data_IF_909477829862
#
_entry.id   IF_909477829862
#
_cell.length_a   1.000
_cell.length_b   1.000
_cell.length_c   1.000
_cell.angle_alpha   90.00
_cell.angle_beta   90.00
_cell.angle_gamma   90.00
#
_symmetry.space_group_name_H-M   'P 1'
#
loop_
_entity.id
_entity.type
_entity.pdbx_description
1 polymer ?
#
# COMPACT_ATOMS: atom_id res chain seq x y z
N UNK A 1 6.07 -3.55 -25.11
CA UNK A 1 5.89 -2.29 -24.20
C UNK A 1 7.32 -1.30 -23.80
N UNK A 2 7.31 0.08 -24.42
CA UNK A 2 8.34 0.80 -24.45
C UNK A 2 9.14 0.43 -22.78
N UNK A 3 10.42 0.98 -23.43
CA UNK A 3 11.36 0.38 -22.67
C UNK A 3 11.77 0.99 -21.33
N UNK A 4 10.52 1.83 -20.63
CA UNK A 4 10.84 2.22 -19.28
C UNK A 4 9.00 2.19 -18.70
N UNK A 5 8.53 0.95 -19.19
CA UNK A 5 6.91 0.99 -18.47
C UNK A 5 6.90 0.18 -17.62
N UNK A 6 6.51 0.47 -16.29
CA UNK A 6 6.24 -0.82 -15.18
C UNK A 6 4.96 -1.11 -15.22
N UNK A 7 4.80 -2.21 -14.52
CA UNK A 7 3.79 -3.35 -13.98
C UNK A 7 3.60 -2.13 -12.64
N UNK A 8 2.46 -1.72 -12.31
CA UNK A 8 2.63 -1.35 -10.42
C UNK A 8 0.89 -1.78 -10.70
N UNK A 9 1.17 -2.47 -8.86
CA UNK A 9 0.15 -3.13 -8.20
C UNK A 9 0.19 -2.13 -7.25
N UNK A 10 -1.25 -1.48 -7.19
CA UNK A 10 -1.81 -1.46 -6.00
C UNK A 10 -3.11 -1.61 -5.32
N UNK A 11 -3.20 -1.54 -3.68
CA UNK A 11 -3.75 -1.91 -3.51
C UNK A 11 -4.21 -0.96 -2.04
N UNK A 12 -5.97 -0.79 -2.06
CA UNK A 12 -6.41 0.66 -1.58
C UNK A 12 -6.56 1.56 -2.35
N UNK A 13 -6.76 1.34 -3.56
CA UNK A 13 -6.93 2.11 -5.01
C UNK A 13 -8.26 3.27 -4.80
N UNK A 14 -9.28 2.71 -3.80
CA UNK A 14 -10.53 3.83 -4.08
C UNK A 14 -10.34 5.06 -3.45
N UNK A 15 -9.10 5.61 -2.68
CA UNK A 15 -9.12 6.84 -2.33
C UNK A 15 -7.86 7.19 -1.77
N UNK A 16 -7.83 8.60 -0.75
CA UNK A 16 -6.25 8.81 -0.44
C UNK A 16 -5.14 8.70 -1.03
N UNK A 17 -4.09 7.83 -0.21
CA UNK A 17 -2.68 7.59 -1.10
C UNK A 17 -2.96 6.59 -2.31
N UNK A 18 -3.77 5.72 -2.21
CA UNK A 18 -3.77 4.62 -3.16
C UNK A 18 -4.10 4.96 -4.59
N UNK A 19 -5.16 6.45 -4.20
CA UNK A 19 -6.03 6.72 -5.61
C UNK A 19 -4.85 7.64 -6.11
N UNK A 20 -4.11 8.24 -5.24
CA UNK A 20 -3.62 9.43 -5.78
C UNK A 20 -2.04 8.72 -6.81
N UNK A 21 -1.52 7.51 -6.13
CA UNK A 21 -0.30 7.53 -6.63
C UNK A 21 -0.78 6.43 -8.07
N UNK A 22 -1.99 5.75 -7.90
CA UNK A 22 -2.54 5.30 -9.31
C UNK A 22 -2.37 6.04 -10.56
N UNK A 23 -2.98 7.58 -10.43
CA UNK A 23 -3.36 8.34 -10.83
C UNK A 23 -2.13 9.02 -10.80
N UNK A 24 -1.21 9.06 -10.29
CA UNK A 24 0.29 9.65 -10.70
C UNK A 24 1.31 8.87 -11.71
N UNK A 25 0.87 7.10 -11.33
CA UNK A 25 1.71 6.43 -11.97
C UNK A 25 0.59 5.80 -13.25
N UNK A 26 -0.38 6.74 -13.52
CA UNK A 26 -0.81 6.24 -14.89
C UNK A 26 -0.24 7.62 -15.89
N UNK A 27 -0.49 9.07 -14.87
CA UNK A 27 0.17 10.04 -15.74
C UNK A 27 1.76 9.76 -16.02
N UNK A 28 2.21 9.31 -15.45
CA UNK A 28 3.94 8.72 -15.83
C UNK A 28 3.78 7.87 -16.57
N UNK A 29 2.77 6.77 -17.55
CA UNK A 29 2.67 6.38 -18.20
C UNK A 29 3.03 4.90 -18.03
N UNK A 30 3.00 4.55 -17.29
CA UNK A 30 2.86 2.81 -16.36
C UNK A 30 1.34 2.21 -16.50
N UNK A 31 1.52 1.05 -16.48
CA UNK A 31 0.63 0.23 -16.26
C UNK A 31 -0.05 0.09 -15.01
N UNK A 32 -1.07 0.63 -14.54
CA UNK A 32 -1.56 0.17 -12.90
C UNK A 32 -2.57 -0.97 -12.96
N UNK A 33 -2.69 -1.66 -12.40
CA UNK A 33 -3.85 -2.85 -11.69
C UNK A 33 -3.72 -2.40 -10.35
N UNK A 34 -4.72 -2.72 -10.17
CA UNK A 34 -5.46 -1.79 -8.39
C UNK A 34 -6.33 -2.31 -8.22
N UNK A 35 -6.86 -2.70 -7.14
CA UNK A 35 -7.94 -2.73 -5.93
C UNK A 35 -8.45 -2.00 -5.23
N UNK A 36 -9.75 -2.42 -4.86
CA UNK A 36 -10.56 -1.67 -3.33
C UNK A 36 -11.95 -2.06 -3.05
N UNK A 37 -12.58 -1.36 -2.01
CA UNK A 37 -13.57 -2.16 -1.32
C UNK A 37 -14.53 -1.46 -2.07
N UNK A 38 -14.40 -0.21 -2.21
CA UNK A 38 -16.13 1.16 -2.90
C UNK A 38 -15.96 0.01 -4.27
N UNK A 39 -17.01 0.08 -4.94
CA UNK A 39 -17.66 -0.89 -5.86
C UNK A 39 -18.07 0.50 -6.72
N UNK A 40 -18.47 1.44 -5.88
CA UNK A 40 -18.68 2.77 -6.85
C UNK A 40 -17.36 3.53 -7.06
N UNK A 41 -16.11 3.80 -6.50
CA UNK A 41 -14.68 4.32 -6.81
C UNK A 41 -14.53 3.35 -7.85
N UNK A 42 -14.56 1.99 -7.85
CA UNK A 42 -13.84 1.01 -8.61
C UNK A 42 -14.37 1.35 -9.74
N UNK A 43 -15.65 1.53 -9.80
CA UNK A 43 -16.25 1.72 -11.48
C UNK A 43 -16.25 3.26 -11.96
N UNK A 44 -15.94 4.33 -11.35
CA UNK A 44 -15.20 5.47 -11.53
C UNK A 44 -13.70 5.30 -12.26
N UNK A 45 -13.08 4.63 -11.75
CA UNK A 45 -11.78 4.41 -12.34
C UNK A 45 -11.75 3.82 -13.24
N UNK A 46 -12.52 2.80 -13.75
CA UNK A 46 -12.21 1.28 -14.69
C UNK A 46 -13.44 2.70 -16.00
N UNK A 47 -13.85 3.38 -15.95
CA UNK A 47 -14.83 4.91 -16.07
C UNK A 47 -13.31 5.42 -16.57
N UNK A 48 -13.01 5.84 -15.91
CA UNK A 48 -11.77 7.04 -16.02
C UNK A 48 -10.66 6.33 -16.91
N UNK A 49 -10.12 5.08 -16.57
CA UNK A 49 -8.61 4.58 -16.68
C UNK A 49 -9.29 3.18 -17.69
N UNK A 50 -9.46 3.42 -18.57
CA UNK A 50 -9.30 2.06 -19.40
C UNK A 50 -8.16 1.30 -20.12
N UNK A 51 -7.95 -0.16 -20.57
CA UNK A 51 -6.80 -0.77 -20.53
C UNK A 51 -5.59 0.10 -21.43
N UNK A 52 -4.73 -0.14 -20.78
CA UNK A 52 -4.07 -1.40 -20.14
C UNK A 52 -4.10 -1.07 -18.39
N UNK A 53 -4.66 -0.35 -18.24
CA UNK A 53 -5.35 -0.12 -16.70
C UNK A 53 -6.15 -0.70 -16.27
N UNK A 54 -6.27 -1.92 -15.06
CA UNK A 54 -7.54 -2.97 -14.49
C UNK A 54 -7.54 -2.53 -12.69
N UNK A 55 -8.70 -2.28 -12.73
CA UNK A 55 -9.23 -1.92 -11.65
C UNK A 55 -10.47 -2.93 -10.57
N UNK A 56 -10.25 -3.62 -9.65
CA UNK A 56 -11.11 -4.35 -9.21
C UNK A 56 -12.25 -4.45 -7.90
N UNK A 57 -13.27 -4.77 -7.80
CA UNK A 57 -13.69 -4.62 -6.32
C UNK A 57 -12.70 -5.90 -5.74
N UNK A 58 -12.07 -5.43 -4.68
CA UNK A 58 -11.71 -7.15 -3.88
C UNK A 58 -11.79 -6.17 -2.46
N UNK A 59 -11.89 -7.05 -1.50
CA UNK A 59 -11.66 -6.86 0.17
C UNK A 59 -10.03 -7.84 0.09
N UNK A 60 -8.84 -6.67 0.40
CA UNK A 60 -7.38 -8.14 0.93
C UNK A 60 -7.54 -8.62 2.12
N UNK A 61 -8.59 -8.53 2.84
CA UNK A 61 -8.80 -9.18 4.12
C UNK A 61 -9.24 -10.32 3.40
N UNK A 62 -10.16 -10.79 2.40
CA UNK A 62 -10.71 -11.93 2.06
C UNK A 62 -9.54 -12.88 0.84
N UNK A 63 -8.78 -14.18 1.89
CA UNK A 63 -7.99 -14.39 0.82
C UNK A 63 -8.11 -14.87 -0.35
N UNK A 64 -9.55 -15.79 -0.26
CA UNK A 64 -10.31 -15.90 -1.70
C UNK A 64 -10.53 -14.86 -2.97
N UNK A 65 -11.03 -13.88 -2.02
CA UNK A 65 -10.80 -12.67 -3.60
C UNK A 65 -9.64 -12.48 -3.70
N UNK A 66 -8.87 -12.46 -3.02
CA UNK A 66 -7.05 -11.52 -3.29
C UNK A 66 -6.71 -13.00 -4.25
N UNK A 67 -6.97 -14.13 -4.21
CA UNK A 67 -6.47 -15.23 -5.01
C UNK A 67 -7.07 -15.20 -6.22
N UNK A 68 -8.11 -15.15 -6.45
CA UNK A 68 -9.25 -15.09 -7.71
C UNK A 68 -8.82 -13.87 -9.03
N UNK A 69 -8.60 -12.83 -7.58
CA UNK A 69 -7.86 -11.37 -8.46
C UNK A 69 -6.79 -11.55 -8.63
N UNK A 70 -5.39 -12.17 -8.05
CA UNK A 70 -4.13 -12.38 -8.14
C UNK A 70 -3.75 -13.81 -9.73
N UNK A 71 -4.67 -14.91 -9.39
CA UNK A 71 -5.16 -15.30 -10.89
C UNK A 71 -5.43 -15.00 -11.92
N UNK A 72 -6.26 -13.85 -12.11
CA UNK A 72 -6.98 -13.11 -13.47
C UNK A 72 -5.79 -12.02 -13.66
N UNK A 73 -5.20 -11.34 -12.60
CA UNK A 73 -3.91 -10.62 -12.92
C UNK A 73 -2.36 -10.68 -13.82
N UNK A 74 -2.47 -11.97 -12.91
CA UNK A 74 -1.00 -12.53 -13.44
C UNK A 74 -1.23 -13.34 -14.70
N UNK A 75 -2.58 -13.92 -14.80
CA UNK A 75 -2.69 -14.08 -16.31
C UNK A 75 -3.00 -12.95 -17.70
N UNK A 76 -3.22 -11.72 -16.88
CA UNK A 76 -3.56 -11.29 -18.13
C UNK A 76 -2.27 -10.23 -17.90
N UNK A 77 -1.67 -9.76 -17.18
CA UNK A 77 -0.63 -8.61 -17.22
C UNK A 77 1.26 -9.37 -16.59
N UNK A 78 0.81 -10.73 -16.53
CA UNK A 78 1.95 -10.90 -15.70
C UNK A 78 2.32 -10.45 -14.33
N UNK A 79 3.29 -11.17 -13.80
CA UNK A 79 4.11 -10.20 -12.23
C UNK A 79 4.58 -8.76 -12.45
N UNK A 80 3.63 -8.11 -11.05
CA UNK A 80 4.13 -6.75 -11.18
C UNK A 80 5.44 -6.55 -10.93
N UNK A 81 6.39 -5.22 -11.48
CA UNK A 81 7.40 -4.72 -11.46
C UNK A 81 7.51 -4.27 -10.00
N UNK A 82 6.00 -3.84 -9.27
CA UNK A 82 6.05 -2.79 -7.81
C UNK A 82 4.51 -3.37 -7.64
N UNK A 83 5.07 -3.72 -6.20
CA UNK A 83 3.72 -4.41 -5.72
C UNK A 83 3.40 -3.36 -4.67
N UNK A 84 2.15 -2.59 -4.46
CA UNK A 84 2.49 -1.25 -3.19
C UNK A 84 0.85 -1.98 -2.62
N UNK A 85 1.38 -2.76 -1.27
CA UNK A 85 0.48 -3.15 0.04
C UNK A 85 0.22 -1.42 0.55
N UNK A 86 -0.74 -0.64 0.64
CA UNK A 86 -1.37 0.68 0.86
C UNK A 86 -2.64 0.32 1.37
N UNK A 87 -3.17 -0.72 1.15
CA UNK A 87 -4.92 -0.96 1.77
C UNK A 87 -4.42 -0.94 3.28
N UNK A 88 -5.40 -0.19 3.84
CA UNK A 88 -5.26 0.00 5.51
C UNK A 88 -6.69 0.56 6.40
N UNK A 89 -6.46 0.58 7.45
CA UNK A 89 -7.35 0.48 8.26
C UNK A 89 -6.95 1.23 9.48
N UNK A 90 -7.19 2.13 10.32
CA UNK A 90 -7.33 3.02 11.64
C UNK A 90 -8.20 2.82 12.51
N UNK A 91 -8.19 2.37 13.59
CA UNK A 91 -9.12 2.62 14.65
C UNK A 91 -9.95 3.50 14.95
N UNK A 92 -11.17 3.97 15.54
CA UNK A 92 -11.74 5.29 16.75
C UNK A 92 -10.29 5.54 17.09
N UNK A 93 -10.06 6.41 17.60
CA UNK A 93 -9.48 7.23 18.64
C UNK A 93 -10.23 7.22 19.89
N UNK A 94 -9.37 5.90 20.61
CA UNK A 94 -9.88 5.48 22.16
C UNK A 94 -9.29 4.93 23.08
N UNK A 95 -8.71 5.14 24.22
CA UNK A 95 -8.03 4.09 25.26
C UNK A 95 -8.19 2.56 24.55
N UNK A 96 -6.87 1.70 24.75
CA UNK A 96 -7.22 0.15 24.30
C UNK A 96 -8.60 -0.39 24.94
N UNK A 97 -8.74 -0.35 25.70
CA UNK A 97 -10.11 -0.98 26.61
C UNK A 97 -11.00 -1.05 26.49
N UNK A 98 -11.45 0.44 25.27
CA UNK A 98 -12.46 0.62 25.21
C UNK A 98 -12.83 0.15 23.75
N UNK A 99 -11.98 0.16 22.74
CA UNK A 99 -11.75 -0.42 21.04
C UNK A 99 -12.28 -1.77 21.19
N UNK A 100 -13.71 -2.08 20.44
CA UNK A 100 -14.38 -3.14 20.19
C UNK A 100 -13.75 -4.07 19.77
N UNK A 101 -13.91 -5.64 19.76
CA UNK A 101 -13.13 -6.41 19.40
C UNK A 101 -13.34 -6.70 18.08
N UNK A 102 -14.30 -6.69 17.56
CA UNK A 102 -14.59 -5.97 15.69
C UNK A 102 -13.90 -5.23 15.25
N UNK A 103 -13.59 -4.39 15.59
CA UNK A 103 -12.66 -3.30 15.63
C UNK A 103 -11.65 -3.21 15.50
N UNK A 104 -10.87 -3.86 16.17
CA UNK A 104 -9.64 -4.55 16.65
C UNK A 104 -9.51 -5.36 15.54
N UNK A 105 -10.07 -6.25 15.50
CA UNK A 105 -10.05 -7.36 14.67
C UNK A 105 -10.25 -6.85 13.27
N UNK A 106 -11.06 -5.92 12.60
CA UNK A 106 -10.95 -5.11 11.48
C UNK A 106 -9.35 -4.79 11.22
N UNK A 107 -8.48 -3.86 11.75
CA UNK A 107 -7.88 -2.90 11.96
C UNK A 107 -6.31 -4.25 11.30
N UNK A 108 -6.33 -5.26 12.40
CA UNK A 108 -5.57 -6.80 12.00
C UNK A 108 -5.88 -7.37 10.83
N UNK A 109 -7.18 -7.30 10.55
CA UNK A 109 -7.81 -8.21 9.24
C UNK A 109 -7.24 -7.92 7.78
N UNK A 110 -7.09 -6.18 8.21
CA UNK A 110 -6.58 -5.61 6.24
C UNK A 110 -5.55 -5.17 6.49
N UNK A 111 -4.97 -4.71 7.77
CA UNK A 111 -3.61 -4.09 7.66
C UNK A 111 -2.47 -5.35 7.94
N UNK A 112 -3.02 -6.48 8.24
CA UNK A 112 -1.87 -7.17 8.39
C UNK A 112 -2.03 -8.69 7.49
N UNK A 113 -3.25 -9.10 7.94
CA UNK A 113 -3.76 -10.17 7.05
C UNK A 113 -3.84 -10.31 5.33
N UNK A 114 -4.70 -8.97 5.24
CA UNK A 114 -5.01 -8.27 3.75
C UNK A 114 -3.37 -8.66 2.93
N UNK A 115 -2.52 -7.67 4.12
CA UNK A 115 -0.88 -7.56 3.13
C UNK A 115 -0.72 -8.86 3.43
N UNK A 116 -0.59 -10.32 4.11
CA UNK A 116 0.27 -11.31 3.88
C UNK A 116 -0.69 -12.06 3.06
N UNK A 117 -2.00 -11.95 2.56
CA UNK A 117 -2.86 -12.26 1.14
C UNK A 117 -2.36 -11.83 0.12
N UNK A 118 -1.88 -10.72 -0.08
CA UNK A 118 -1.86 -10.50 -1.52
C UNK A 118 -0.08 -10.85 -1.41
N UNK A 119 0.59 -11.02 -0.57
CA UNK A 119 2.13 -11.35 -0.65
C UNK A 119 1.85 -12.69 -0.88
N UNK A 120 1.08 -13.50 -0.76
CA UNK A 120 0.83 -15.01 -0.97
C UNK A 120 0.72 -15.38 -2.03
N UNK A 121 0.11 -14.81 -3.14
CA UNK A 121 -1.03 -14.90 -4.24
C UNK A 121 0.38 -14.09 -5.79
N UNK A 122 0.69 -13.03 -5.03
CA UNK A 122 1.44 -12.60 -6.11
C UNK A 122 3.18 -12.54 -5.88
N UNK A 123 3.68 -12.81 -5.17
CA UNK A 123 4.99 -12.69 -4.81
C UNK A 123 6.02 -14.35 -5.37
N UNK A 124 4.90 -15.23 -5.50
CA UNK A 124 5.39 -16.68 -5.68
C UNK A 124 5.76 -16.56 -7.41
N UNK A 125 5.10 -15.84 -8.28
CA UNK A 125 5.34 -15.40 -9.34
C UNK A 125 6.40 -14.25 -9.70
N UNK A 126 6.50 -12.93 -9.04
CA UNK A 126 7.52 -12.11 -8.79
C UNK A 126 8.89 -12.71 -8.92
N UNK A 127 8.85 -13.82 -7.39
CA UNK A 127 9.82 -14.26 -7.45
C UNK A 127 10.47 -15.51 -8.44
N UNK A 128 10.08 -16.25 -9.27
CA UNK A 128 10.25 -17.21 -10.38
C UNK A 128 10.90 -16.16 -11.22
N UNK A 129 10.37 -14.76 -11.42
CA UNK A 129 11.35 -13.73 -12.13
C UNK A 129 12.31 -13.16 -11.63
N UNK A 130 12.95 -13.44 -10.33
CA UNK A 130 13.84 -13.20 -9.65
C UNK A 130 13.84 -11.38 -9.80
N UNK A 131 12.73 -10.62 -10.07
CA UNK A 131 12.38 -9.08 -10.15
C UNK A 131 11.43 -8.98 -9.39
N UNK A 132 11.55 -6.98 -9.33
CA UNK A 132 10.91 -7.09 -8.57
C UNK A 132 10.78 -6.12 -7.18
N UNK A 133 9.93 -5.16 -6.73
CA UNK A 133 9.96 -4.38 -5.25
C UNK A 133 8.63 -4.17 -4.78
N UNK A 134 8.80 -4.94 -3.31
CA UNK A 134 7.62 -4.76 -2.56
C UNK A 134 7.49 -3.77 -2.00
N UNK A 135 6.58 -3.08 -1.73
CA UNK A 135 6.46 -2.22 -0.77
C UNK A 135 5.21 -2.12 0.40
N UNK A 136 5.53 -2.50 1.17
CA UNK A 136 4.36 -2.57 2.51
C UNK A 136 4.20 -1.24 3.16
N UNK A 137 2.96 -0.80 2.94
CA UNK A 137 3.23 0.38 3.84
C UNK A 137 3.01 0.73 5.59
N UNK A 138 3.53 0.93 6.19
CA UNK A 138 4.09 1.11 7.38
C UNK A 138 3.31 2.69 7.81
N UNK A 139 4.25 2.94 8.79
CA UNK A 139 4.13 4.57 9.34
C UNK A 139 5.37 4.90 10.42
N UNK A 140 4.92 6.12 10.99
CA UNK A 140 5.85 6.54 11.76
C UNK A 140 5.19 5.77 12.98
N UNK A 141 3.98 6.09 13.15
CA UNK A 141 3.85 4.24 14.26
C UNK A 141 3.96 3.14 13.94
N UNK A 142 5.08 2.80 13.21
CA UNK A 142 5.34 1.47 13.13
C UNK A 142 6.55 1.30 13.74
N UNK A 143 7.16 2.40 13.99
CA UNK A 143 8.67 2.73 14.21
C UNK A 143 8.43 3.27 16.01
N UNK A 144 7.75 4.49 15.79
CA UNK A 144 6.91 5.10 17.52
C UNK A 144 5.39 4.57 17.39
N UNK A 145 5.23 4.57 18.92
CA UNK A 145 3.63 4.93 19.07
C UNK A 145 3.03 6.05 19.75
N UNK A 146 1.45 6.28 19.56
CA UNK A 146 0.96 7.08 20.48
C UNK A 146 -0.52 6.50 20.98
N UNK A 147 -0.86 7.26 22.41
CA UNK A 147 -1.67 6.52 22.69
C UNK A 147 -3.14 6.74 21.86
N UNK A 148 -4.43 6.29 22.23
CA UNK A 148 -5.65 5.85 21.50
C UNK A 148 -5.89 5.17 20.31
N UNK A 149 -4.48 4.44 19.52
CA UNK A 149 -4.59 4.03 18.28
C UNK A 149 -3.68 2.94 18.31
N UNK A 150 -3.79 2.47 19.59
CA UNK A 150 -2.73 0.80 19.62
C UNK A 150 -3.39 -0.56 18.77
N UNK A 151 -4.56 -0.65 18.39
CA UNK A 151 -4.84 -1.60 16.97
C UNK A 151 -3.83 -1.25 16.18
N UNK A 152 -3.71 0.15 15.26
CA UNK A 152 -3.31 0.44 14.03
C UNK A 152 -1.42 0.48 14.42
N UNK A 153 -1.36 1.05 15.63
CA UNK A 153 0.59 0.57 15.84
C UNK A 153 0.68 -0.43 16.00
N UNK A 154 -0.07 -1.92 16.56
CA UNK A 154 0.83 -2.60 16.55
C UNK A 154 0.54 -3.60 14.90
N UNK A 155 -0.70 -3.32 14.41
CA UNK A 155 -0.18 -3.61 12.49
C UNK A 155 0.82 -2.75 11.63
N UNK A 156 1.28 -1.50 12.62
CA UNK A 156 2.00 -0.81 11.66
C UNK A 156 3.47 -1.42 12.41
N UNK A 157 4.17 -1.75 13.31
CA UNK A 157 4.74 -2.52 14.20
C UNK A 157 4.79 -3.80 13.35
N UNK A 158 4.21 -5.02 13.02
CA UNK A 158 3.51 -6.02 11.99
C UNK A 158 4.53 -5.87 11.33
N UNK A 159 3.85 -4.67 10.41
CA UNK A 159 4.38 -4.67 8.88
C UNK A 159 5.63 -4.19 8.56
N UNK A 160 6.20 -3.74 9.65
CA UNK A 160 7.48 -3.68 9.64
C UNK A 160 8.68 -4.87 9.70
N UNK A 161 8.25 -6.06 11.29
CA UNK A 161 8.86 -6.87 11.22
C UNK A 161 8.68 -7.93 10.44
N UNK A 162 7.39 -7.98 9.60
CA UNK A 162 6.95 -8.89 8.58
C UNK A 162 7.83 -8.54 7.34
N UNK A 163 7.67 -7.37 7.11
CA UNK A 163 8.66 -7.27 5.43
C UNK A 163 10.08 -7.36 5.71
N UNK A 164 10.60 -6.62 7.29
CA UNK A 164 12.19 -7.60 7.26
C UNK A 164 12.10 -9.02 7.14
N UNK A 165 11.55 -9.51 7.56
CA UNK A 165 11.17 -11.11 7.56
C UNK A 165 11.49 -11.46 5.66
N UNK A 166 10.35 -11.26 5.37
CA UNK A 166 9.78 -11.36 3.50
C UNK A 166 11.14 -10.84 3.05
N UNK A 167 12.24 -10.10 3.69
CA UNK A 167 13.40 -9.59 2.71
C UNK A 167 14.64 -10.47 2.74
N UNK A 168 14.33 -11.21 3.81
CA UNK A 168 15.24 -12.35 4.14
C UNK A 168 15.33 -13.38 3.28
N UNK A 169 14.24 -13.66 2.71
CA UNK A 169 13.13 -14.93 1.92
C UNK A 169 13.56 -14.37 0.56
N UNK A 170 13.71 -13.14 -0.09
CA UNK A 170 13.19 -13.08 -1.29
C UNK A 170 14.62 -13.07 -1.72
N UNK A 171 14.67 -13.75 -2.96
CA UNK A 171 16.06 -14.18 -3.79
C UNK A 171 16.94 -12.87 -4.61
N UNK A 172 18.26 -13.19 -4.72
CA UNK A 172 18.80 -11.63 -5.26
C UNK A 172 18.22 -11.04 -6.53
N UNK A 173 18.48 -9.64 -6.72
CA UNK A 173 17.32 -8.90 -7.76
C UNK A 173 15.67 -8.43 -7.51
N UNK A 174 15.55 -9.13 -5.91
CA UNK A 174 14.23 -8.39 -5.23
C UNK A 174 14.27 -7.66 -4.31
N UNK A 175 13.05 -6.86 -4.07
CA UNK A 175 13.30 -6.23 -2.74
C UNK A 175 12.25 -6.17 -1.87
N UNK A 176 12.01 -6.41 -0.41
CA UNK A 176 11.25 -5.36 0.47
C UNK A 176 11.08 -4.54 0.94
N UNK A 177 10.02 -3.74 1.08
CA UNK A 177 10.49 -2.35 1.76
C UNK A 177 9.58 -2.09 2.67
N UNK A 178 9.48 -2.02 3.99
CA UNK A 178 8.56 -1.61 5.06
C UNK A 178 9.00 0.43 4.87
N UNK A 179 7.84 0.93 4.18
CA UNK A 179 7.95 2.40 3.73
C UNK A 179 6.81 3.10 4.90
N UNK A 180 7.05 4.17 5.60
CA UNK A 180 6.41 5.39 6.46
C UNK A 180 6.64 6.29 5.30
N UNK A 181 4.84 6.56 4.76
CA UNK A 181 4.55 7.51 3.77
C UNK A 181 4.96 9.20 4.34
N UNK A 182 4.84 9.47 5.63
CA UNK A 182 5.06 10.56 6.52
C UNK A 182 3.45 11.05 7.11
N UNK A 183 3.58 12.30 7.11
CA UNK A 183 2.16 12.45 7.67
C UNK A 183 1.00 13.30 6.06
N UNK A 184 0.35 12.76 6.05
CA UNK A 184 -0.66 13.25 4.64
C UNK A 184 -2.00 13.75 4.99
N UNK A 185 -2.58 14.66 4.37
CA UNK A 185 -4.31 15.12 4.75
C UNK A 185 -4.46 14.16 4.08
N UNK A 186 -5.18 12.99 4.61
CA UNK A 186 -6.09 12.29 4.26
C UNK A 186 -7.54 11.78 5.41
N UNK A 187 -8.67 11.49 4.51
CA UNK A 187 -9.41 11.04 5.59
C UNK A 187 -9.01 9.94 6.44
N UNK A 188 -8.10 9.37 6.76
CA UNK A 188 -7.32 8.99 7.96
C UNK A 188 -6.79 9.38 8.95
N UNK A 189 -6.11 10.38 8.44
CA UNK A 189 -5.42 11.53 8.97
C UNK A 189 -6.43 12.55 9.87
N UNK A 190 -7.40 12.86 8.98
CA UNK A 190 -8.63 13.90 9.27
C UNK A 190 -9.55 13.07 10.70
N UNK A 191 -9.77 11.50 10.57
CA UNK A 191 -10.11 11.27 11.87
C UNK A 191 -9.43 11.04 13.08
N UNK A 192 -8.28 11.40 13.13
CA UNK A 192 -7.53 11.06 14.64
C UNK A 192 -7.22 12.49 14.87
N UNK A 193 -7.16 13.71 14.14
CA UNK A 193 -6.53 15.09 14.27
C UNK A 193 -7.35 15.90 14.02
N UNK A 194 -8.54 15.69 13.71
CA UNK A 194 -9.49 16.32 13.22
C UNK A 194 -8.98 17.80 11.91
N UNK A 195 -8.98 18.73 12.58
CA UNK A 195 -9.15 20.13 11.64
C UNK A 195 -7.83 20.11 11.40
N UNK A 196 -6.70 19.90 12.12
CA UNK A 196 -5.10 19.76 12.37
C UNK A 196 -4.40 19.43 10.84
N UNK A 197 -5.27 18.31 10.39
CA UNK A 197 -4.87 17.37 8.94
C UNK A 197 -4.85 18.41 8.16
N UNK A 198 -5.11 19.77 8.10
CA UNK A 198 -5.09 20.73 6.74
C UNK A 198 -3.78 21.38 6.22
N UNK A 199 -2.85 21.09 7.54
CA UNK A 199 -1.48 21.69 7.72
C UNK A 199 -0.94 20.70 6.82
N UNK A 200 -0.73 19.56 6.38
CA UNK A 200 -0.13 18.63 5.54
C UNK A 200 -0.75 18.38 4.31
N UNK A 201 0.62 18.05 3.28
CA UNK A 201 0.22 18.44 2.27
C UNK A 201 -0.76 17.15 1.35
N UNK A 202 -1.48 17.17 0.65
CA UNK A 202 -2.57 16.25 0.10
C UNK A 202 -2.29 15.16 -0.59
N UNK A 203 -3.06 14.13 -0.53
CA UNK A 203 -2.61 12.71 -1.43
C UNK A 203 -2.04 13.07 -3.13
N UNK A 204 -2.57 14.15 -3.60
CA UNK A 204 -2.16 14.39 -4.78
C UNK A 204 -0.79 15.00 -4.58
N UNK A 205 -0.74 16.12 -4.29
CA UNK A 205 0.91 16.87 -3.83
C UNK A 205 1.97 15.78 -2.93
N UNK A 206 1.61 14.87 -2.36
CA UNK A 206 2.26 14.07 -1.96
C UNK A 206 2.72 12.94 -2.92
N UNK A 207 1.48 12.87 -3.97
CA UNK A 207 2.23 11.47 -4.47
C UNK A 207 3.48 12.21 -5.75
N UNK A 208 3.33 13.25 -6.39
CA UNK A 208 4.01 13.92 -6.98
C UNK A 208 5.43 13.72 -6.61
N UNK A 209 5.20 13.72 -5.28
CA UNK A 209 7.25 13.42 -4.55
C UNK A 209 6.94 11.83 -4.28
N UNK A 210 6.43 11.01 -3.62
CA UNK A 210 6.45 9.65 -3.45
C UNK A 210 6.63 8.59 -5.28
N UNK A 211 5.50 8.89 -5.81
CA UNK A 211 6.00 7.94 -7.01
C UNK A 211 7.26 7.92 -7.66
N UNK A 212 7.76 9.26 -8.23
CA UNK A 212 9.25 9.27 -9.07
C UNK A 212 10.24 8.52 -7.81
N UNK A 213 9.78 8.55 -5.88
CA UNK A 213 10.82 7.80 -5.48
C UNK A 213 10.47 6.35 -5.11
N UNK A 214 9.19 5.79 -5.28
CA UNK A 214 8.93 4.61 -5.58
C UNK A 214 9.41 3.93 -6.46
N UNK A 215 9.15 5.02 -7.64
CA UNK A 215 10.05 4.18 -8.95
C UNK A 215 11.57 4.13 -9.22
N UNK A 216 12.20 4.37 -8.30
CA UNK A 216 13.92 4.32 -8.06
C UNK A 216 14.20 3.35 -6.77
N UNK A 217 13.10 2.96 -6.48
CA UNK A 217 13.53 1.42 -5.23
C UNK A 217 14.25 0.35 -6.36
N UNK A 218 14.53 -0.38 -6.02
CA UNK A 218 15.55 -1.37 -6.71
C UNK A 218 16.10 -2.44 -5.58
N UNK A 219 17.27 -3.48 -5.62
CA UNK A 219 17.38 -4.81 -4.88
C UNK A 219 18.26 -3.92 -3.89
N UNK A 220 18.65 -2.85 -3.82
CA UNK A 220 19.90 -2.21 -2.65
C UNK A 220 18.99 -1.82 -1.86
N UNK A 221 17.85 -1.55 -1.96
CA UNK A 221 16.89 -1.20 -0.76
C UNK A 221 16.43 -2.31 0.01
N UNK A 222 16.42 -3.42 -0.49
CA UNK A 222 16.08 -4.90 0.73
C UNK A 222 16.42 -4.92 1.90
N UNK A 223 15.21 -4.90 2.43
CA UNK A 223 15.27 -5.03 3.90
C UNK A 223 15.19 -3.71 4.72
N UNK A 224 15.49 -2.51 4.07
CA UNK A 224 15.07 -0.88 4.68
C UNK A 224 14.10 -0.53 4.86
N UNK A 225 13.91 0.09 6.26
CA UNK A 225 12.95 0.79 6.72
C UNK A 225 13.26 2.44 6.07
N UNK A 226 12.47 2.65 5.04
CA UNK A 226 12.05 4.24 4.08
C UNK A 226 11.28 5.21 4.79
N UNK A 227 11.50 5.65 4.94
CA UNK A 227 10.58 7.01 4.39
C UNK A 227 10.47 8.24 3.51
N UNK A 228 9.21 8.61 2.91
CA UNK A 228 9.23 9.52 1.78
C UNK A 228 9.70 10.63 2.05
N UNK A 229 10.78 11.17 1.11
CA UNK A 229 11.11 12.30 1.55
C UNK A 229 10.62 13.89 1.19
N UNK A 230 9.64 13.94 2.13
CA UNK A 230 9.06 14.87 2.33
C UNK A 230 9.12 16.07 3.01
N UNK A 231 9.19 17.55 2.51
CA UNK A 231 9.85 18.51 3.43
C UNK A 231 8.63 18.66 4.69
N UNK A 232 9.73 18.27 5.79
CA UNK A 232 8.51 18.35 6.84
C UNK A 232 8.23 16.87 7.84
N UNK A 233 8.99 16.15 7.54
CA UNK A 233 8.47 15.19 7.87
C UNK A 233 10.09 14.52 9.41
N UNK A 234 10.81 15.43 9.11
CA UNK A 234 11.63 14.97 10.10
C UNK A 234 11.59 15.78 11.53
N UNK A 235 10.56 15.30 12.52
CA UNK A 235 10.53 16.10 13.61
C UNK A 235 9.25 14.62 14.52
#
# INVERSE_FOLDING_TARGET
MPANQKLILVTGVSRGLGRAMAEEFIRLGHTVVGCGRSGKEIAQLQKRFASPHDFAGVDVSSDEQVEAWAKRILKVHGAPDLLLNNAGLINRNAPLWEIGAREFSAVVDVNLKGTANVIRHFVPEMVKHKQGVIVNFSSGWGRSTSPEVAPYCATKWGIEGLTQALAQELPPGMAAVPLNPGIINTDMLQSCFGGSATSYPTPVEWAKIAVPFLLKLDPAHNGQSLTVPIRGAND
#
